data_IF_841033529037
#
_entry.id   IF_841033529037
#
_cell.length_a   1.000
_cell.length_b   1.000
_cell.length_c   1.000
_cell.angle_alpha   90.00
_cell.angle_beta   90.00
_cell.angle_gamma   90.00
#
_symmetry.space_group_name_H-M   'P 1'
#
loop_
_entity.id
_entity.type
_entity.pdbx_description
1 polymer ?
#
# COMPACT_ATOMS: atom_id res chain seq x y z
N UNK A 1 14.48 25.72 9.64
CA UNK A 1 15.00 24.77 9.97
C UNK A 1 14.75 23.42 9.22
N UNK A 2 16.24 22.95 8.99
CA UNK A 2 16.25 21.49 8.03
C UNK A 2 14.90 20.51 9.03
N UNK A 3 14.68 19.57 8.25
CA UNK A 3 13.90 18.17 8.80
C UNK A 3 14.59 17.79 9.76
N UNK A 4 15.80 17.70 10.28
CA UNK A 4 16.75 16.79 11.27
C UNK A 4 16.35 18.19 12.60
N UNK A 5 16.49 19.25 12.45
CA UNK A 5 15.62 20.30 13.77
C UNK A 5 14.73 20.15 14.42
N UNK A 6 13.93 19.89 13.33
CA UNK A 6 12.59 19.91 13.65
C UNK A 6 11.85 18.74 14.14
N UNK A 7 12.84 17.16 13.65
CA UNK A 7 12.33 16.09 14.62
C UNK A 7 13.11 15.97 15.87
N UNK A 8 14.38 16.75 16.02
CA UNK A 8 15.14 16.91 17.68
C UNK A 8 13.77 17.83 18.50
N UNK A 9 13.55 19.15 17.87
CA UNK A 9 12.00 20.03 18.57
C UNK A 9 11.20 19.00 18.74
N UNK A 10 10.65 18.13 17.65
CA UNK A 10 9.52 17.46 18.02
C UNK A 10 9.36 15.64 19.27
N UNK A 11 10.61 15.80 19.43
CA UNK A 11 10.88 14.64 20.27
C UNK A 11 11.75 15.14 21.87
N UNK A 12 11.19 15.95 22.20
CA UNK A 12 11.94 16.79 23.23
C UNK A 12 10.48 16.19 24.17
N UNK A 13 11.17 15.61 25.58
CA UNK A 13 10.50 15.21 26.85
C UNK A 13 10.15 13.88 26.55
N UNK A 14 10.86 12.89 25.43
CA UNK A 14 10.76 11.85 25.00
C UNK A 14 12.29 10.96 25.90
N UNK A 15 11.56 9.42 26.48
CA UNK A 15 12.67 8.89 26.81
C UNK A 15 13.56 8.15 25.70
N UNK A 16 14.92 9.41 25.24
CA UNK A 16 15.95 8.56 24.24
C UNK A 16 16.71 8.42 25.00
N UNK A 17 17.74 7.32 24.05
CA UNK A 17 18.80 7.12 25.34
C UNK A 17 19.93 6.95 24.11
N UNK A 18 19.83 7.55 22.96
CA UNK A 18 20.85 7.95 21.82
C UNK A 18 20.28 8.15 20.81
N UNK A 19 20.81 9.60 20.17
CA UNK A 19 20.30 10.27 18.62
C UNK A 19 21.69 9.62 17.59
N UNK A 20 21.50 9.18 17.00
CA UNK A 20 23.08 9.08 15.86
C UNK A 20 22.99 9.35 15.08
N UNK A 21 23.77 9.66 14.35
CA UNK A 21 24.09 10.97 12.73
C UNK A 21 25.11 10.09 12.16
N UNK A 22 24.98 9.69 11.18
CA UNK A 22 26.17 9.06 10.37
C UNK A 22 26.84 10.61 9.26
N UNK A 23 25.83 11.25 9.01
CA UNK A 23 26.39 12.92 8.48
C UNK A 23 27.55 13.98 9.44
N UNK A 24 28.87 13.98 9.41
CA UNK A 24 29.94 15.07 10.16
C UNK A 24 29.34 16.10 9.87
N UNK A 25 28.83 16.93 9.20
CA UNK A 25 27.87 18.40 9.00
C UNK A 25 26.56 18.35 9.27
N UNK A 26 25.93 17.52 9.43
CA UNK A 26 24.42 17.48 10.45
C UNK A 26 24.94 17.15 11.37
N UNK A 27 25.88 16.39 11.95
CA UNK A 27 26.08 16.13 13.45
C UNK A 27 26.45 17.47 14.16
N UNK A 28 27.20 18.36 13.42
CA UNK A 28 27.97 19.51 13.89
C UNK A 28 26.92 20.54 13.64
N UNK A 29 25.87 20.71 12.73
CA UNK A 29 24.55 21.89 12.34
C UNK A 29 24.04 21.43 13.50
N UNK A 30 23.89 20.04 14.21
CA UNK A 30 22.64 19.37 15.05
C UNK A 30 23.30 20.05 16.53
N UNK A 31 24.80 19.87 16.89
CA UNK A 31 25.19 19.75 17.95
C UNK A 31 25.24 21.49 18.26
N UNK A 32 25.80 22.73 17.58
CA UNK A 32 24.81 23.50 17.66
C UNK A 32 23.86 24.17 18.24
N UNK A 33 22.45 23.97 17.35
CA UNK A 33 21.41 23.60 17.33
C UNK A 33 20.65 23.20 18.73
N UNK A 34 21.03 21.61 19.37
CA UNK A 34 20.75 21.56 20.75
C UNK A 34 21.57 22.28 21.85
N UNK A 35 22.97 22.79 21.62
CA UNK A 35 23.38 23.62 22.91
C UNK A 35 22.57 25.03 22.64
N UNK A 36 22.24 25.43 21.77
CA UNK A 36 21.35 26.81 22.26
C UNK A 36 19.80 26.26 22.38
N UNK A 37 19.30 25.93 21.60
CA UNK A 37 17.67 25.29 22.08
C UNK A 37 17.09 24.00 22.61
N UNK A 38 17.85 22.91 22.86
CA UNK A 38 17.45 21.86 23.59
C UNK A 38 18.55 21.27 23.84
N UNK A 39 19.44 21.75 25.40
CA UNK A 39 20.65 21.64 25.76
C UNK A 39 20.61 19.60 26.64
N UNK A 40 19.32 19.56 26.97
CA UNK A 40 18.99 18.21 27.35
C UNK A 40 19.39 16.71 26.68
N UNK A 41 18.98 16.98 25.01
CA UNK A 41 19.46 16.27 23.88
C UNK A 41 21.08 16.13 23.93
N UNK A 42 21.67 17.20 23.86
CA UNK A 42 23.12 17.77 23.45
C UNK A 42 23.64 16.51 23.83
N UNK A 43 23.67 15.60 25.13
CA UNK A 43 24.80 14.60 25.89
C UNK A 43 24.00 13.63 25.20
N UNK A 44 23.38 13.03 24.39
CA UNK A 44 22.65 12.04 24.33
C UNK A 44 23.05 12.15 22.16
N UNK A 45 24.06 13.10 21.96
CA UNK A 45 23.92 13.26 20.55
C UNK A 45 25.20 12.60 20.30
N UNK A 46 25.22 11.47 19.13
CA UNK A 46 26.61 10.88 18.89
C UNK A 46 26.91 11.02 17.52
N UNK A 47 27.98 10.80 16.69
CA UNK A 47 28.42 10.71 15.71
C UNK A 47 28.35 9.28 15.37
N UNK A 48 27.66 8.62 14.54
CA UNK A 48 28.06 7.21 14.13
C UNK A 48 29.39 7.31 13.15
N UNK A 49 30.35 6.10 13.73
CA UNK A 49 31.48 6.01 12.60
C UNK A 49 31.62 4.83 12.32
N UNK A 50 30.57 4.06 12.25
CA UNK A 50 30.82 2.14 11.93
C UNK A 50 30.77 1.80 10.27
N UNK A 51 31.58 1.04 10.37
CA UNK A 51 31.72 0.83 9.13
C UNK A 51 30.37 0.36 7.62
N UNK A 52 29.42 -0.34 8.68
CA UNK A 52 27.91 -0.33 8.21
C UNK A 52 27.01 0.61 7.99
N UNK A 53 26.06 0.95 7.09
CA UNK A 53 24.99 2.00 6.71
C UNK A 53 24.33 1.95 8.40
N UNK A 54 24.16 3.38 9.00
CA UNK A 54 23.05 3.36 10.27
C UNK A 54 22.06 2.31 10.03
N UNK A 55 21.29 2.55 9.29
CA UNK A 55 19.57 1.75 9.12
C UNK A 55 19.93 0.58 8.99
N UNK A 56 21.12 0.14 8.26
CA UNK A 56 21.18 -1.57 8.24
C UNK A 56 21.73 -1.78 9.79
N UNK A 57 22.34 -1.62 10.16
CA UNK A 57 23.08 -1.91 11.64
C UNK A 57 21.76 -1.91 12.61
N UNK A 58 20.65 -1.12 12.11
CA UNK A 58 19.53 -1.34 13.34
C UNK A 58 18.30 -1.99 12.61
N UNK A 59 18.21 -2.77 11.59
CA UNK A 59 17.33 -2.80 10.94
C UNK A 59 16.43 -2.20 10.27
N UNK A 60 16.55 -0.80 10.17
CA UNK A 60 15.75 0.11 9.76
C UNK A 60 14.84 0.03 8.12
N UNK A 61 16.21 -0.48 7.62
CA UNK A 61 16.00 -0.27 5.94
C UNK A 61 15.34 -1.51 5.67
N UNK A 62 14.77 -2.99 6.58
CA UNK A 62 13.76 -3.84 6.44
C UNK A 62 12.58 -3.53 6.91
N UNK A 63 12.79 -2.38 7.98
CA UNK A 63 11.54 -2.38 8.69
C UNK A 63 10.87 -1.11 8.01
N UNK A 64 11.33 -0.37 6.67
CA UNK A 64 10.84 0.43 6.26
C UNK A 64 9.90 -0.59 4.84
N UNK A 65 10.84 -1.20 4.11
CA UNK A 65 10.09 -2.31 3.15
C UNK A 65 9.23 -3.18 3.85
N UNK A 66 9.17 -3.74 4.91
CA UNK A 66 7.96 -4.37 5.54
C UNK A 66 6.72 -3.68 5.89
N UNK A 67 7.18 -1.90 5.75
CA UNK A 67 6.29 -1.04 6.12
C UNK A 67 5.33 -0.51 4.62
N UNK A 68 5.88 -0.96 3.41
CA UNK A 68 4.92 -0.84 2.55
C UNK A 68 4.62 -2.11 1.83
N UNK A 69 4.91 -3.08 2.43
CA UNK A 69 4.03 -4.32 2.23
C UNK A 69 2.41 -4.44 2.40
N UNK A 70 1.95 -4.83 1.76
CA UNK A 70 -0.15 -4.84 1.72
C UNK A 70 -0.24 -5.94 3.29
N UNK A 71 1.03 -6.83 3.33
CA UNK A 71 0.60 -8.10 4.58
C UNK A 71 1.55 -7.71 5.37
N UNK A 72 1.15 -7.90 6.77
CA UNK A 72 1.64 -7.92 7.88
C UNK A 72 1.69 -8.66 8.87
N UNK A 73 2.38 -9.59 8.91
CA UNK A 73 2.46 -10.67 9.75
C UNK A 73 2.66 -10.55 11.11
N UNK A 74 1.48 -11.30 12.03
CA UNK A 74 1.80 -11.66 13.52
C UNK A 74 2.48 -12.35 14.10
N UNK A 75 2.90 -12.35 15.05
CA UNK A 75 4.13 -13.26 15.54
C UNK A 75 2.93 -14.77 16.16
N UNK A 76 1.48 -14.80 15.99
CA UNK A 76 1.02 -16.24 16.78
C UNK A 76 0.63 -16.27 14.62
N UNK A 77 1.43 -15.69 13.63
CA UNK A 77 0.91 -16.87 12.58
C UNK A 77 -0.36 -16.57 12.05
N UNK A 78 -1.03 -14.93 12.47
CA UNK A 78 -2.48 -14.67 11.85
C UNK A 78 -1.30 -13.21 11.21
N UNK A 79 -2.08 -12.64 10.65
CA UNK A 79 -1.41 -11.53 9.51
C UNK A 79 -2.72 -10.43 9.29
N UNK A 80 -2.16 -9.54 9.14
CA UNK A 80 -2.75 -8.06 8.57
C UNK A 80 -3.37 -7.90 7.05
N UNK A 81 -3.84 -7.51 6.71
CA UNK A 81 -3.96 -7.00 5.35
C UNK A 81 -4.26 -5.55 5.24
N UNK A 82 -3.64 -4.34 5.51
CA UNK A 82 -3.55 -3.02 5.10
C UNK A 82 -3.63 -2.27 3.71
N UNK A 83 -4.97 -1.83 3.61
CA UNK A 83 -5.32 -1.21 2.28
C UNK A 83 -5.72 0.25 2.13
N UNK A 84 -4.49 1.19 1.95
CA UNK A 84 -5.00 2.26 1.62
C UNK A 84 -5.88 2.66 0.26
N UNK A 85 -6.98 3.44 0.80
CA UNK A 85 -8.26 3.89 -0.40
C UNK A 85 -7.43 5.67 -0.40
N UNK A 86 -8.45 6.15 -1.55
CA UNK A 86 -8.33 7.86 -1.70
C UNK A 86 -9.37 8.33 -0.18
N UNK A 87 -9.69 7.93 0.34
CA UNK A 87 -10.50 8.40 1.67
C UNK A 87 -10.48 7.76 2.97
N UNK A 88 -9.95 6.75 2.99
CA UNK A 88 -9.86 5.51 4.11
C UNK A 88 -8.45 4.76 3.85
N UNK A 89 -8.37 4.33 4.94
CA UNK A 89 -8.04 2.73 5.52
C UNK A 89 -8.50 1.95 5.80
N UNK A 90 -8.62 0.91 5.34
CA UNK A 90 -8.73 -0.46 6.12
C UNK A 90 -7.98 -1.21 6.00
N UNK A 91 -7.80 -2.13 7.74
CA UNK A 91 -7.31 -3.10 8.47
C UNK A 91 -8.03 -4.61 8.49
N UNK A 92 -7.97 -5.34 7.87
CA UNK A 92 -8.56 -6.06 8.26
C UNK A 92 -7.69 -7.23 9.05
N UNK A 93 -8.22 -8.55 9.41
CA UNK A 93 -7.39 -9.28 10.40
C UNK A 93 -7.99 -10.85 10.28
N UNK A 94 -6.39 -11.60 9.86
CA UNK A 94 -7.01 -13.37 9.66
C UNK A 94 -5.94 -14.33 10.70
N UNK A 95 -6.38 -15.07 10.98
CA UNK A 95 -5.96 -16.17 11.86
C UNK A 95 -4.91 -16.98 11.52
N UNK A 96 -4.95 -16.67 10.18
CA UNK A 96 -3.97 -17.87 9.23
C UNK A 96 -3.93 -19.13 9.58
N UNK A 97 -2.75 -19.94 8.93
CA UNK A 97 -3.11 -21.44 9.31
C UNK A 97 -3.46 -21.83 10.72
N UNK A 98 -2.72 -21.00 11.66
CA UNK A 98 -3.30 -21.43 13.29
C UNK A 98 -4.65 -21.40 13.68
N UNK A 99 -5.12 -22.07 13.81
CA UNK A 99 -6.35 -22.71 14.15
C UNK A 99 -6.27 -23.54 15.27
N UNK A 100 -5.80 -23.16 16.35
CA UNK A 100 -5.65 -24.11 17.79
C UNK A 100 -6.38 -25.11 17.89
N UNK A 101 -6.37 -26.34 17.93
CA UNK A 101 -7.82 -27.60 17.98
C UNK A 101 -8.45 -27.82 19.27
N UNK A 102 -8.45 -26.92 20.80
CA UNK A 102 -9.07 -26.96 21.51
C UNK A 102 -10.15 -25.81 21.78
N UNK A 103 -9.47 -24.45 21.24
CA UNK A 103 -10.83 -23.10 21.91
C UNK A 103 -10.12 -22.11 20.77
N UNK A 104 -11.30 -22.23 19.74
CA UNK A 104 -11.77 -21.59 18.68
C UNK A 104 -11.84 -20.08 19.00
N UNK A 105 -12.77 -19.69 19.85
CA UNK A 105 -12.69 -18.28 20.16
C UNK A 105 -11.68 -18.08 20.94
N UNK A 106 -10.81 -18.22 21.79
CA UNK A 106 -9.30 -17.94 22.64
C UNK A 106 -8.78 -17.46 22.03
N UNK A 107 -8.76 -17.78 20.77
CA UNK A 107 -7.33 -17.93 19.54
C UNK A 107 -8.15 -16.78 18.70
N UNK A 108 -9.40 -16.47 18.34
CA UNK A 108 -9.51 -15.60 17.76
C UNK A 108 -9.66 -14.17 18.63
N UNK A 109 -10.09 -13.81 19.76
CA UNK A 109 -9.95 -13.65 20.51
C UNK A 109 -8.06 -12.33 21.16
N UNK A 110 -7.23 -13.56 21.05
CA UNK A 110 -5.96 -13.52 21.39
C UNK A 110 -5.42 -13.03 20.02
N UNK A 111 -5.76 -13.20 18.40
CA UNK A 111 -5.63 -12.51 17.86
C UNK A 111 -5.77 -11.23 17.17
N UNK A 112 -7.04 -11.01 17.77
CA UNK A 112 -7.35 -9.65 17.58
C UNK A 112 -6.68 -8.72 18.78
N UNK A 113 -6.45 -8.93 20.27
CA UNK A 113 -5.37 -7.97 21.21
C UNK A 113 -4.21 -7.94 20.61
N UNK A 114 -3.10 -9.32 19.81
CA UNK A 114 -2.26 -9.07 19.22
C UNK A 114 -2.07 -8.12 18.25
N UNK A 115 -3.16 -8.22 17.40
CA UNK A 115 -3.40 -6.95 16.24
C UNK A 115 -3.49 -5.57 16.58
N UNK A 116 -4.06 -5.54 17.62
CA UNK A 116 -3.61 -3.96 18.24
C UNK A 116 -3.12 -3.67 18.14
N UNK A 117 -1.46 -3.98 19.02
CA UNK A 117 -0.48 -3.56 18.94
C UNK A 117 0.18 -3.20 17.97
N UNK A 118 0.02 -4.59 16.92
CA UNK A 118 0.48 -4.26 15.31
C UNK A 118 0.02 -2.78 14.38
N UNK A 119 -1.07 -3.17 14.84
CA UNK A 119 -2.02 -2.01 13.95
C UNK A 119 -1.43 -0.21 14.56
N UNK A 120 -1.53 -0.06 16.02
CA UNK A 120 -0.71 0.88 16.63
C UNK A 120 0.56 0.86 15.69
N UNK A 121 1.48 0.25 15.91
CA UNK A 121 2.80 0.70 15.06
C UNK A 121 2.66 0.72 13.73
N UNK A 122 1.73 0.03 12.98
CA UNK A 122 2.00 0.43 11.52
C UNK A 122 1.10 1.51 11.12
N UNK A 123 -0.05 1.91 11.92
CA UNK A 123 -0.38 3.78 11.69
C UNK A 123 0.89 4.62 12.05
N UNK A 124 1.42 4.43 12.44
CA UNK A 124 2.93 4.89 13.56
C UNK A 124 3.87 5.23 12.24
N UNK A 125 4.19 3.72 11.41
CA UNK A 125 5.30 3.48 11.18
C UNK A 125 5.02 3.88 9.22
N UNK A 126 3.50 3.17 9.13
CA UNK A 126 3.28 4.10 7.72
C UNK A 126 2.85 5.45 7.75
N UNK A 127 2.82 5.98 8.75
CA UNK A 127 1.80 8.00 8.95
C UNK A 127 0.36 7.79 8.29
N UNK A 128 -0.19 6.55 8.71
CA UNK A 128 -1.61 6.66 8.08
C UNK A 128 -2.48 7.22 8.84
N UNK A 129 -3.47 8.24 8.16
CA UNK A 129 -4.13 8.90 9.19
C UNK A 129 -5.11 9.45 8.11
N UNK A 130 -6.54 10.29 8.98
CA UNK A 130 -8.03 10.55 8.12
C UNK A 130 -8.82 9.18 9.00
N UNK A 131 -9.67 8.81 8.18
CA UNK A 131 -10.44 7.89 8.57
C UNK A 131 -9.89 6.42 8.51
N UNK A 132 -9.85 5.40 9.61
CA UNK A 132 -9.20 4.18 9.34
C UNK A 132 -10.16 3.52 9.82
N UNK A 133 -10.58 2.17 9.08
CA UNK A 133 -11.75 1.01 9.50
C UNK A 133 -10.98 0.00 9.97
N UNK A 134 -11.18 -0.88 10.51
CA UNK A 134 -10.40 -1.88 11.60
C UNK A 134 -11.63 -2.96 11.07
N UNK A 135 -11.32 -3.93 10.76
CA UNK A 135 -12.21 -5.64 10.45
C UNK A 135 -11.12 -6.58 11.22
N UNK A 136 -11.80 -6.48 12.80
CA UNK A 136 -11.69 -7.81 13.67
C UNK A 136 -12.35 -8.80 13.36
N UNK A 137 -11.87 -9.74 14.20
CA UNK A 137 -12.25 -11.31 13.83
C UNK A 137 -13.62 -11.38 14.46
N UNK A 138 -14.72 -11.87 14.16
CA UNK A 138 -16.44 -11.79 14.67
C UNK A 138 -15.96 -12.65 16.10
N UNK A 139 -16.42 -11.91 17.22
CA UNK A 139 -16.60 -12.30 18.39
C UNK A 139 -17.62 -12.55 19.15
N UNK A 140 -17.81 -13.82 19.39
CA UNK A 140 -19.36 -13.38 19.80
C UNK A 140 -19.76 -12.93 21.46
N UNK A 141 -18.57 -12.77 22.40
CA UNK A 141 -18.53 -12.64 23.18
C UNK A 141 -18.13 -10.84 23.87
N UNK A 142 -19.26 -9.72 24.25
CA UNK A 142 -19.48 -8.89 24.19
C UNK A 142 -18.45 -8.12 25.27
N UNK A 143 -17.38 -9.13 26.30
CA UNK A 143 -16.22 -8.74 27.26
C UNK A 143 -15.23 -8.64 26.26
N UNK A 144 -15.17 -9.76 24.83
CA UNK A 144 -13.95 -9.70 24.16
C UNK A 144 -14.35 -8.63 23.15
N UNK A 145 -14.77 -7.89 23.18
CA UNK A 145 -14.99 -6.64 22.07
C UNK A 145 -14.60 -5.73 22.87
N UNK A 146 -15.11 -5.33 23.98
CA UNK A 146 -14.49 -4.67 24.79
C UNK A 146 -13.11 -4.23 25.36
N UNK A 147 -12.60 -6.00 25.26
CA UNK A 147 -11.19 -5.87 25.50
C UNK A 147 -9.99 -5.43 24.61
N UNK A 148 -10.78 -6.01 23.80
CA UNK A 148 -10.40 -5.66 22.47
C UNK A 148 -10.03 -3.89 22.32
N UNK A 149 -11.02 -3.57 22.58
CA UNK A 149 -10.97 -1.55 22.36
C UNK A 149 -9.99 -0.96 23.22
N UNK A 150 -10.15 -1.79 24.25
CA UNK A 150 -9.13 -1.45 25.83
C UNK A 150 -7.49 -1.45 25.16
N UNK A 151 -8.00 -2.43 24.75
CA UNK A 151 -5.82 -2.73 23.88
C UNK A 151 -5.75 -1.79 22.88
N UNK A 152 -6.67 -1.57 21.82
CA UNK A 152 -6.51 -0.45 20.88
C UNK A 152 -6.06 0.76 21.27
N UNK A 153 -6.66 1.26 21.94
CA UNK A 153 -6.54 2.24 23.22
C UNK A 153 -5.33 2.26 23.93
N UNK A 154 -5.08 1.68 24.30
CA UNK A 154 -3.44 1.32 25.26
C UNK A 154 -1.84 1.48 24.11
N UNK A 155 -2.41 1.12 22.87
CA UNK A 155 -1.79 0.72 22.11
C UNK A 155 -1.14 1.94 21.18
N UNK A 156 -2.53 2.74 21.38
CA UNK A 156 -2.60 3.90 20.34
C UNK A 156 -1.96 5.41 21.42
N UNK A 157 -2.56 5.22 22.85
CA UNK A 157 -1.88 5.78 23.73
C UNK A 157 -0.72 6.33 23.35
N UNK A 158 0.25 5.37 22.97
CA UNK A 158 2.11 5.76 22.58
C UNK A 158 1.98 6.50 21.59
N UNK A 159 0.99 6.83 20.28
CA UNK A 159 1.67 7.76 19.83
C UNK A 159 0.96 9.32 19.85
N UNK A 160 1.88 10.26 19.20
CA UNK A 160 2.51 11.74 19.16
C UNK A 160 0.60 12.21 18.72
N UNK A 161 0.05 11.44 17.50
CA UNK A 161 -0.79 12.27 16.76
C UNK A 161 -2.04 11.81 17.61
N UNK A 162 -2.79 12.51 17.61
CA UNK A 162 -4.28 12.58 17.81
C UNK A 162 -5.26 11.48 17.32
N UNK A 163 -5.41 10.51 18.27
CA UNK A 163 -6.48 9.73 17.88
C UNK A 163 -8.09 9.67 18.42
N UNK A 164 -9.06 9.06 17.67
CA UNK A 164 -10.13 9.19 18.69
C UNK A 164 -10.93 7.73 17.78
N UNK A 165 -11.49 7.22 18.64
CA UNK A 165 -12.02 5.81 18.45
C UNK A 165 -13.37 5.70 19.04
N UNK A 166 -14.42 5.31 17.73
CA UNK A 166 -15.93 5.42 18.02
C UNK A 166 -16.35 4.18 18.68
N UNK A 167 -15.71 3.02 18.48
CA UNK A 167 -16.09 1.71 18.90
C UNK A 167 -16.70 1.23 17.64
N UNK A 168 -17.35 -0.33 18.33
CA UNK A 168 -17.72 -1.06 17.14
C UNK A 168 -19.41 -0.39 16.32
N UNK A 169 -18.95 -0.59 15.27
CA UNK A 169 -20.53 -0.17 14.66
C UNK A 169 -20.95 -1.40 14.61
N UNK A 170 -22.59 -1.06 13.75
CA UNK A 170 -23.33 -2.16 13.62
C UNK A 170 -22.91 -3.88 12.82
N UNK A 171 -21.83 -3.23 12.13
CA UNK A 171 -21.65 -3.96 10.99
C UNK A 171 -20.39 -5.26 11.83
N UNK A 172 -19.84 -4.63 13.06
CA UNK A 172 -18.80 -5.50 13.63
C UNK A 172 -17.62 -4.79 13.17
N UNK A 173 -17.35 -3.38 12.66
CA UNK A 173 -15.97 -2.74 12.60
C UNK A 173 -15.84 -1.76 13.16
N UNK A 174 -14.67 -1.57 13.26
CA UNK A 174 -14.46 -0.49 14.38
C UNK A 174 -13.53 0.51 13.73
N UNK A 175 -14.38 1.55 14.00
CA UNK A 175 -14.52 3.14 13.47
C UNK A 175 -13.01 3.69 13.99
N UNK A 176 -12.04 4.48 13.49
CA UNK A 176 -11.30 5.10 14.22
C UNK A 176 -11.01 6.25 13.12
N UNK A 177 -10.36 8.23 14.05
CA UNK A 177 -9.69 8.87 13.08
C UNK A 177 -8.24 9.27 13.68
N UNK A 178 -7.48 9.12 13.04
CA UNK A 178 -5.65 10.11 13.30
C UNK A 178 -5.49 10.76 12.72
N UNK A 179 -5.35 12.08 13.07
CA UNK A 179 -5.34 13.48 12.48
C UNK A 179 -3.74 13.23 11.62
N UNK A 180 -4.44 13.70 10.06
CA UNK A 180 -2.98 13.84 8.73
C UNK A 180 -2.36 15.23 9.27
N UNK A 181 -1.16 14.65 9.58
CA UNK A 181 0.26 15.46 9.62
C UNK A 181 1.01 15.92 8.45
N UNK A 182 1.28 14.48 7.72
CA UNK A 182 2.40 14.73 6.78
C UNK A 182 1.75 13.32 5.70
N UNK A 183 2.15 13.25 4.67
CA UNK A 183 1.85 12.22 3.69
C UNK A 183 2.06 11.03 4.05
N UNK A 184 1.68 9.67 3.92
CA UNK A 184 1.84 8.31 3.91
C UNK A 184 3.41 7.94 3.55
N UNK A 185 3.66 7.34 4.55
CA UNK A 185 5.45 6.47 3.67
C UNK A 185 4.99 6.03 2.34
N UNK A 186 4.26 5.77 1.63
CA UNK A 186 3.79 4.81 0.50
C UNK A 186 3.64 6.05 -0.76
N UNK A 187 3.08 7.05 0.09
CA UNK A 187 2.95 8.26 -1.06
C UNK A 187 4.47 8.95 -0.97
N UNK A 188 5.03 8.50 -0.20
CA UNK A 188 6.66 9.56 -0.43
C UNK A 188 7.54 8.58 -0.72
N UNK A 189 7.64 6.92 -0.86
CA UNK A 189 8.13 6.52 -1.56
C UNK A 189 8.09 5.84 -3.00
N UNK A 190 6.75 5.75 -2.76
CA UNK A 190 6.26 4.96 -4.73
C UNK A 190 5.53 6.15 -5.32
N UNK A 191 5.76 5.49 -6.15
CA UNK A 191 4.88 5.97 -7.31
C UNK A 191 3.71 5.36 -7.91
N UNK A 192 2.60 6.05 -8.44
CA UNK A 192 1.56 5.06 -8.77
C UNK A 192 1.81 4.04 -10.02
N UNK A 193 1.21 2.86 -9.94
CA UNK A 193 1.28 2.07 -11.10
C UNK A 193 1.19 2.47 -12.52
N UNK A 194 1.96 2.60 -13.20
CA UNK A 194 1.96 3.02 -14.57
C UNK A 194 0.80 2.35 -15.50
N UNK A 195 0.97 1.17 -15.33
CA UNK A 195 0.10 -0.09 -15.99
C UNK A 195 -1.58 -0.07 -15.97
N UNK A 196 -1.47 0.02 -14.29
CA UNK A 196 -2.74 -0.11 -14.10
C UNK A 196 -3.58 1.27 -13.20
N UNK A 197 -2.80 2.46 -13.27
CA UNK A 197 -3.12 3.33 -12.51
C UNK A 197 -4.22 3.65 -10.94
N UNK A 198 -3.39 2.31 -10.41
CA UNK A 198 -3.88 2.10 -9.09
C UNK A 198 -5.06 1.50 -8.84
N UNK A 199 -6.05 0.66 -10.31
CA UNK A 199 -6.74 -0.37 -10.22
C UNK A 199 -6.38 -1.88 -9.90
N UNK A 200 -5.51 -2.24 -9.21
CA UNK A 200 -4.90 -3.05 -8.90
C UNK A 200 -5.31 -4.22 -9.94
N UNK A 201 -5.46 -3.82 -10.99
CA UNK A 201 -5.65 -5.22 -11.82
C UNK A 201 -5.68 -4.69 -13.56
N UNK A 202 -5.66 -5.18 -14.09
CA UNK A 202 -5.58 -5.09 -15.88
C UNK A 202 -7.08 -5.75 -16.64
N UNK A 203 -7.09 -5.50 -17.70
CA UNK A 203 -7.94 -6.19 -18.95
C UNK A 203 -8.01 -7.56 -18.75
N UNK A 204 -8.11 -8.90 -18.94
CA UNK A 204 -7.79 -10.05 -19.53
C UNK A 204 -7.40 -9.45 -21.48
N UNK A 205 -6.56 -10.43 -21.05
CA UNK A 205 -6.24 -10.30 -22.84
C UNK A 205 -7.82 -10.51 -23.86
N UNK A 206 -8.44 -11.70 -23.05
CA UNK A 206 -9.68 -11.86 -24.33
C UNK A 206 -10.26 -10.39 -24.28
N UNK A 207 -10.66 -9.67 -23.19
CA UNK A 207 -11.27 -8.62 -23.10
C UNK A 207 -10.42 -7.25 -23.99
N UNK A 208 -9.76 -7.61 -24.49
CA UNK A 208 -8.86 -6.29 -24.80
C UNK A 208 -9.05 -7.04 -26.71
N UNK A 209 -8.52 -8.23 -26.80
CA UNK A 209 -9.05 -8.58 -28.22
C UNK A 209 -10.87 -8.13 -28.49
N UNK A 210 -11.46 -8.60 -27.95
CA UNK A 210 -13.04 -8.44 -28.13
C UNK A 210 -13.12 -6.34 -28.19
N UNK A 211 -12.45 -5.89 -27.63
CA UNK A 211 -12.07 -3.70 -27.52
C UNK A 211 -11.89 -3.56 -29.27
N UNK A 212 -10.83 -4.28 -29.29
CA UNK A 212 -9.85 -4.02 -30.65
C UNK A 212 -11.15 -4.14 -32.00
N UNK A 213 -11.85 -5.38 -31.89
CA UNK A 213 -13.00 -5.86 -32.47
C UNK A 213 -14.27 -4.65 -32.66
N UNK A 214 -14.40 -4.49 -31.50
CA UNK A 214 -15.41 -3.17 -31.49
C UNK A 214 -14.87 -1.98 -32.23
N UNK A 215 -13.68 -1.81 -31.35
CA UNK A 215 -12.88 -0.23 -32.29
C UNK A 215 -12.67 -0.69 -33.44
N UNK A 216 -12.51 -1.51 -34.35
CA UNK A 216 -12.21 -1.45 -36.27
C UNK A 216 -13.64 -1.53 -36.80
N UNK A 217 -14.18 -1.88 -35.61
CA UNK A 217 -15.96 -1.44 -36.42
C UNK A 217 -16.80 -0.45 -36.47
N UNK A 218 -16.84 0.25 -35.00
CA UNK A 218 -16.67 1.88 -34.67
C UNK A 218 -15.94 2.74 -36.29
N UNK A 219 -14.67 2.39 -36.31
CA UNK A 219 -13.65 3.02 -37.05
C UNK A 219 -13.78 2.82 -38.63
N UNK A 220 -14.26 1.48 -39.22
CA UNK A 220 -15.33 1.16 -40.23
C UNK A 220 -16.48 1.81 -40.46
N UNK A 221 -17.17 2.20 -39.80
CA UNK A 221 -18.29 3.15 -39.83
C UNK A 221 -18.45 4.60 -40.05
N UNK A 222 -17.14 5.50 -39.50
CA UNK A 222 -17.13 6.65 -39.26
C UNK A 222 -16.48 7.18 -40.62
N UNK A 223 -15.29 6.07 -41.03
CA UNK A 223 -14.32 6.32 -42.05
C UNK A 223 -14.09 5.18 -43.49
N UNK A 224 -14.10 6.14 -44.61
CA UNK A 224 -14.06 5.03 -45.67
C UNK A 224 -11.91 4.59 -45.57
N UNK A 225 -12.36 3.75 -45.44
CA UNK A 225 -10.53 2.70 -45.29
C UNK A 225 -10.57 1.55 -46.02
N UNK A 226 -9.72 1.39 -46.62
CA UNK A 226 -9.44 0.64 -47.77
C UNK A 226 -8.92 -0.76 -46.20
N UNK A 227 -7.93 -0.79 -45.70
CA UNK A 227 -7.67 -1.66 -44.94
C UNK A 227 -7.32 -1.17 -43.53
N UNK A 228 -6.81 -2.02 -42.25
CA UNK A 228 -6.40 -1.62 -41.04
C UNK A 228 -5.37 -2.21 -41.11
N UNK A 229 -4.67 -1.77 -39.85
CA UNK A 229 -3.34 -2.34 -39.30
C UNK A 229 -3.82 -2.60 -37.65
N UNK A 230 -3.53 -3.38 -36.41
CA UNK A 230 -3.66 -3.43 -35.20
C UNK A 230 -2.20 -3.04 -34.97
N UNK A 231 -2.03 -2.44 -34.26
CA UNK A 231 -0.93 -2.69 -33.12
C UNK A 231 -1.30 -3.03 -31.84
N UNK A 232 -0.79 -3.99 -31.04
CA UNK A 232 -1.34 -4.49 -29.85
C UNK A 232 0.19 -5.13 -28.79
N UNK A 233 -0.50 -5.33 -27.98
CA UNK A 233 0.50 -5.91 -26.72
C UNK A 233 0.79 -7.28 -27.04
N UNK A 234 2.29 -7.75 -27.33
CA UNK A 234 2.28 -9.17 -27.59
C UNK A 234 1.74 -10.54 -27.49
N UNK A 235 0.84 -10.83 -26.76
CA UNK A 235 -0.12 -11.50 -25.61
C UNK A 235 -1.49 -11.03 -26.90
N UNK A 236 -2.05 -9.99 -26.38
CA UNK A 236 -2.81 -9.54 -27.29
C UNK A 236 -3.05 -10.01 -28.59
N UNK A 237 -1.50 -9.68 -29.57
CA UNK A 237 -1.77 -9.98 -30.85
C UNK A 237 -1.72 -11.43 -31.43
N UNK A 238 -0.69 -12.37 -30.15
CA UNK A 238 -0.89 -13.74 -30.60
C UNK A 238 -2.05 -14.36 -29.96
N UNK A 239 -2.97 -13.60 -29.54
CA UNK A 239 -4.20 -14.18 -29.29
C UNK A 239 -5.03 -14.40 -30.21
N UNK A 240 -4.89 -12.66 -30.96
CA UNK A 240 -5.67 -12.21 -32.01
C UNK A 240 -5.23 -13.26 -33.01
N UNK A 241 -4.02 -13.71 -33.71
CA UNK A 241 -3.49 -14.59 -34.69
C UNK A 241 -3.96 -16.25 -34.00
N UNK A 242 -4.24 -16.57 -32.55
CA UNK A 242 -4.20 -18.42 -32.36
C UNK A 242 -5.78 -17.94 -31.78
N UNK A 243 -6.22 -18.41 -30.55
CA UNK A 243 -7.45 -18.58 -29.98
C UNK A 243 -8.55 -17.83 -30.34
N UNK A 244 -8.37 -16.17 -30.83
CA UNK A 244 -9.28 -15.31 -31.14
C UNK A 244 -9.95 -15.46 -32.63
N UNK A 245 -8.72 -15.65 -33.01
CA UNK A 245 -9.00 -16.27 -34.81
C UNK A 245 -10.06 -15.84 -35.50
N UNK A 246 -10.67 -16.79 -35.00
CA UNK A 246 -12.29 -17.05 -35.49
C UNK A 246 -13.14 -15.49 -35.76
N UNK A 247 -12.97 -15.07 -34.12
CA UNK A 247 -13.70 -13.72 -33.95
C UNK A 247 -13.00 -12.60 -34.63
N UNK A 248 -11.58 -12.66 -35.01
CA UNK A 248 -10.98 -12.04 -36.29
C UNK A 248 -11.19 -12.16 -37.43
N UNK A 249 -11.14 -13.36 -37.81
CA UNK A 249 -12.05 -13.57 -39.32
C UNK A 249 -13.49 -13.14 -39.91
N UNK A 250 -14.53 -13.66 -38.59
CA UNK A 250 -15.53 -13.05 -38.79
C UNK A 250 -15.94 -11.06 -38.99
N UNK A 251 -15.45 -10.67 -37.86
CA UNK A 251 -15.37 -9.36 -38.19
C UNK A 251 -14.45 -8.78 -39.96
N UNK A 252 -13.68 -9.27 -40.39
CA UNK A 252 -13.30 -9.17 -41.83
C UNK A 252 -13.95 -9.47 -42.54
N UNK A 253 -15.47 -10.83 -41.96
CA UNK A 253 -15.86 -10.78 -43.60
C UNK A 253 -17.13 -10.05 -43.41
N UNK A 254 -17.75 -9.49 -42.10
CA UNK A 254 -18.72 -8.47 -41.45
C UNK A 254 -18.67 -6.98 -42.03
N UNK A 255 -16.76 -6.72 -42.29
CA UNK A 255 -16.69 -5.63 -42.97
C UNK A 255 -16.27 -5.28 -44.25
N UNK A 256 -16.07 -6.59 -44.70
CA UNK A 256 -15.15 -6.85 -45.67
C UNK A 256 -13.90 -6.24 -46.11
N UNK A 257 -12.93 -5.93 -45.59
CA UNK A 257 -11.72 -4.93 -45.12
C UNK A 257 -10.58 -6.03 -44.85
N UNK A 258 -9.71 -6.04 -45.11
CA UNK A 258 -8.39 -6.96 -43.75
C UNK A 258 -8.33 -5.89 -43.14
N UNK A 259 -7.62 -6.94 -42.04
CA UNK A 259 -7.35 -6.57 -41.10
C UNK A 259 -5.96 -7.15 -40.55
N UNK A 260 -5.09 -6.54 -40.44
CA UNK A 260 -3.37 -6.65 -39.96
C UNK A 260 -3.49 -6.71 -38.81
N UNK A 261 -2.51 -7.66 -37.98
CA UNK A 261 -1.93 -7.61 -36.75
C UNK A 261 -0.50 -7.26 -36.54
N UNK A 262 -0.09 -6.30 -35.90
CA UNK A 262 1.09 -6.15 -35.42
C UNK A 262 2.05 -6.32 -34.61
N UNK A 263 2.35 -7.05 -33.34
CA UNK A 263 2.70 -7.10 -32.33
C UNK A 263 3.48 -5.75 -31.82
N UNK A 264 3.74 -4.83 -30.95
CA UNK A 264 4.35 -3.69 -30.50
C UNK A 264 5.26 -4.32 -29.22
N UNK A 265 6.44 -4.52 -28.78
CA UNK A 265 6.76 -5.01 -27.80
C UNK A 265 7.00 -3.86 -26.37
N UNK A 266 6.75 -2.46 -26.93
CA UNK A 266 6.37 -1.81 -25.87
C UNK A 266 5.07 -1.56 -24.89
N UNK A 267 4.17 -2.07 -25.89
CA UNK A 267 2.80 -1.97 -25.61
C UNK A 267 2.23 -2.62 -24.44
N UNK A 268 1.89 -2.31 -22.99
CA UNK A 268 0.92 -2.79 -22.17
C UNK A 268 -0.20 -3.87 -22.35
N UNK A 269 -0.75 -4.59 -21.99
CA UNK A 269 -1.60 -5.45 -22.32
C UNK A 269 -2.92 -4.75 -22.66
N UNK A 270 -2.57 -3.55 -22.16
CA UNK A 270 -4.34 -2.92 -22.49
C UNK A 270 -4.66 -1.85 -23.42
N UNK A 271 -3.13 -1.27 -23.75
CA UNK A 271 -2.42 -0.56 -24.95
C UNK A 271 -2.79 -1.50 -26.56
N UNK A 272 -3.35 -0.53 -27.42
CA UNK A 272 -3.27 -0.86 -28.39
C UNK A 272 -4.28 0.34 -29.75
N UNK A 273 -3.58 0.28 -31.24
CA UNK A 273 -3.84 1.28 -32.22
C UNK A 273 -4.60 0.96 -33.01
N UNK A 274 -5.35 0.93 -33.48
CA UNK A 274 -6.16 0.82 -35.01
C UNK A 274 -6.07 1.74 -35.97
N UNK A 275 -4.99 1.36 -36.62
CA UNK A 275 -4.60 2.51 -37.94
C UNK A 275 -5.55 2.15 -39.18
N UNK A 276 -6.35 3.10 -39.52
CA UNK A 276 -6.69 2.87 -41.31
C UNK A 276 -5.09 3.34 -41.91
N UNK A 277 -5.32 2.76 -43.10
CA UNK A 277 -4.78 2.27 -44.29
C UNK A 277 -5.05 2.62 -45.57
#
# INVERSE_FOLDING_TARGET
>A
MGLAHRILRDFVGTEITRIQVDSRLIYESLKDFTSEFVPELESLLELYEGDKPIFDMFDTENEIQRSLERKVDLKSGGYLIIDQTEAMTTVDINTGAFVGRRNLEETIFNTNVEATQAIARQLRLRNLGGIIIIDFIDMGLDEHRQRVLTSLEAALAKDRVKTNINGFTQLGLVEMTRKRTRESIEHVLCSGCPTCEGRGSVKTVETVCYEILREITRVNRAYDADNFVVYAAPAVADALEGDESHALAELEVFIGKQVRIQAEPLYIQEQFDVVMM
#
